data_IF_599066581320
#
_entry.id   IF_599066581320
#
_cell.length_a   1.000
_cell.length_b   1.000
_cell.length_c   1.000
_cell.angle_alpha   90.00
_cell.angle_beta   90.00
_cell.angle_gamma   90.00
#
_symmetry.space_group_name_H-M   'P 1'
#
loop_
_entity.id
_entity.type
_entity.pdbx_description
1 polymer ?
#
# COMPACT_ATOMS: atom_id res chain seq x y z
N UNK A 1 -29.27 6.18 -15.07
CA UNK A 1 -29.56 5.07 -15.16
C UNK A 1 -28.23 4.91 -14.98
N UNK A 2 -27.50 4.55 -13.71
CA UNK A 2 -26.50 4.03 -13.70
C UNK A 2 -25.60 2.87 -14.44
N UNK A 3 -24.56 2.82 -15.09
CA UNK A 3 -24.27 1.88 -16.21
C UNK A 3 -23.60 1.13 -15.33
N UNK A 4 -24.38 -0.34 -15.35
CA UNK A 4 -23.23 -1.24 -14.58
C UNK A 4 -21.82 -1.12 -15.16
N UNK A 5 -20.70 -1.36 -14.36
CA UNK A 5 -19.64 -1.52 -14.50
C UNK A 5 -19.82 -3.34 -14.63
N UNK A 6 -20.04 -3.84 -15.38
CA UNK A 6 -20.17 -5.56 -16.48
C UNK A 6 -18.58 -5.51 -16.23
N UNK A 7 -18.65 -7.37 -15.70
CA UNK A 7 -17.22 -7.91 -15.15
C UNK A 7 -16.61 -8.31 -16.27
N UNK A 8 -15.99 -7.33 -17.36
CA UNK A 8 -15.50 -7.44 -18.11
C UNK A 8 -14.06 -6.94 -18.36
N UNK A 9 -12.81 -7.79 -18.99
CA UNK A 9 -11.82 -7.45 -18.90
C UNK A 9 -11.39 -6.02 -19.18
N UNK A 10 -10.33 -5.28 -18.18
CA UNK A 10 -9.75 -4.14 -18.05
C UNK A 10 -10.14 -3.55 -19.34
N UNK A 11 -10.61 -2.28 -19.61
CA UNK A 11 -10.49 -1.71 -20.90
C UNK A 11 -9.13 -0.77 -20.79
N UNK A 12 -7.97 -1.32 -21.05
CA UNK A 12 -6.70 -0.54 -21.05
C UNK A 12 -6.94 0.44 -21.89
N UNK A 13 -6.81 1.85 -21.17
CA UNK A 13 -6.86 3.01 -21.34
C UNK A 13 -6.12 4.08 -21.40
N UNK A 14 -5.95 4.88 -21.70
CA UNK A 14 -4.88 6.12 -21.79
C UNK A 14 -5.95 7.48 -21.26
N UNK A 15 -5.34 8.29 -20.14
CA UNK A 15 -6.35 8.75 -19.35
C UNK A 15 -6.91 9.76 -20.48
N UNK A 16 -5.87 10.53 -21.57
CA UNK A 16 -6.71 10.79 -22.85
C UNK A 16 -7.91 10.37 -23.47
N UNK A 17 -7.97 8.67 -23.55
CA UNK A 17 -9.01 7.82 -24.27
C UNK A 17 -10.41 7.77 -23.68
N UNK A 18 -9.96 8.26 -22.37
CA UNK A 18 -11.47 7.97 -21.64
C UNK A 18 -12.84 8.78 -21.80
N UNK A 19 -13.40 7.77 -22.15
CA UNK A 19 -15.00 8.36 -22.61
C UNK A 19 -15.62 9.30 -21.55
N UNK A 20 -16.12 10.40 -22.70
CA UNK A 20 -16.64 11.78 -21.68
C UNK A 20 -18.24 11.60 -21.36
N UNK A 21 -17.81 11.62 -19.93
CA UNK A 21 -18.60 11.57 -18.88
C UNK A 21 -19.21 12.81 -19.21
N UNK A 22 -21.02 12.63 -18.35
CA UNK A 22 -22.26 13.33 -19.10
C UNK A 22 -21.59 14.64 -17.88
N UNK A 23 -20.71 14.10 -17.26
CA UNK A 23 -20.31 15.52 -16.07
C UNK A 23 -19.76 14.72 -14.61
N UNK A 24 -19.09 15.66 -13.99
CA UNK A 24 -18.09 14.93 -12.62
C UNK A 24 -18.83 13.88 -12.00
N UNK A 25 -18.17 13.18 -11.33
CA UNK A 25 -18.38 12.30 -9.99
C UNK A 25 -18.91 13.37 -8.91
N UNK A 26 -19.65 12.98 -7.76
CA UNK A 26 -19.73 13.80 -6.34
C UNK A 26 -19.70 12.90 -5.27
N UNK A 27 -18.75 13.16 -4.90
CA UNK A 27 -18.58 12.33 -3.33
C UNK A 27 -19.03 13.35 -1.84
N UNK A 28 -19.99 12.77 -1.02
CA UNK A 28 -20.31 13.35 0.11
C UNK A 28 -18.83 14.01 0.64
N UNK A 29 -18.14 15.08 1.32
CA UNK A 29 -17.75 15.51 2.16
C UNK A 29 -17.66 14.46 3.41
N UNK A 30 -18.58 14.70 4.09
CA UNK A 30 -18.68 13.76 5.92
C UNK A 30 -18.32 12.58 5.60
N UNK A 31 -18.03 11.73 3.79
CA UNK A 31 -17.35 10.38 4.28
C UNK A 31 -15.64 10.67 5.08
N UNK A 32 -15.50 11.74 5.10
CA UNK A 32 -14.10 12.10 5.24
C UNK A 32 -13.96 12.68 6.37
N UNK A 33 -15.43 13.17 7.27
CA UNK A 33 -15.34 13.68 8.76
C UNK A 33 -15.80 13.57 9.32
N UNK A 34 -17.16 12.85 8.86
CA UNK A 34 -17.85 12.39 10.20
C UNK A 34 -17.69 10.96 11.18
N UNK A 35 -17.79 10.76 12.19
CA UNK A 35 -17.55 10.25 12.85
C UNK A 35 -18.48 8.67 12.74
N UNK A 36 -19.76 8.85 12.45
CA UNK A 36 -20.90 7.99 12.16
C UNK A 36 -20.20 7.01 10.87
N UNK A 37 -19.84 7.97 9.92
CA UNK A 37 -19.51 7.18 8.68
C UNK A 37 -18.10 6.68 9.03
N UNK A 38 -17.44 7.24 9.91
CA UNK A 38 -15.74 6.21 10.41
C UNK A 38 -16.31 5.07 10.86
N UNK A 39 -17.32 5.06 11.93
CA UNK A 39 -18.22 4.23 12.85
C UNK A 39 -18.90 2.83 11.60
N UNK A 40 -19.16 3.13 10.66
CA UNK A 40 -19.62 2.69 10.00
C UNK A 40 -18.62 1.68 9.19
N UNK A 41 -17.62 2.31 9.03
CA UNK A 41 -16.41 1.54 8.10
C UNK A 41 -15.50 0.69 9.13
N UNK A 42 -15.51 1.02 10.46
CA UNK A 42 -15.10 0.30 11.83
C UNK A 42 -15.79 -0.87 11.99
N UNK A 43 -17.23 -0.71 11.66
CA UNK A 43 -18.20 -2.09 12.01
C UNK A 43 -18.19 -3.26 10.45
N UNK A 44 -18.10 -2.72 9.30
CA UNK A 44 -18.56 -3.18 7.98
C UNK A 44 -17.02 -3.04 6.94
N UNK A 45 -16.73 -2.82 7.31
CA UNK A 45 -15.14 -2.59 6.28
C UNK A 45 -14.24 -2.99 6.49
N UNK A 46 -13.53 -3.08 7.88
CA UNK A 46 -12.21 -3.27 8.20
C UNK A 46 -12.03 -4.84 8.86
N UNK A 47 -13.62 -5.29 9.65
CA UNK A 47 -13.68 -6.64 9.37
C UNK A 47 -13.55 -7.91 9.29
N UNK A 48 -14.25 -7.01 7.29
CA UNK A 48 -14.03 -8.29 6.26
C UNK A 48 -13.62 -7.93 4.99
N UNK A 49 -12.38 -6.95 5.24
CA UNK A 49 -11.28 -7.04 4.16
C UNK A 49 -10.14 -7.78 4.76
N UNK A 50 -9.53 -7.62 3.39
CA UNK A 50 -7.87 -7.93 3.33
C UNK A 50 -7.14 -6.78 3.80
N UNK A 51 -6.35 -6.97 4.50
CA UNK A 51 -5.00 -5.73 5.14
C UNK A 51 -3.94 -6.35 4.65
N UNK A 52 -3.08 -5.61 3.96
CA UNK A 52 -1.62 -5.61 4.79
C UNK A 52 -1.15 -5.66 5.73
N UNK A 53 -0.70 -6.38 6.69
CA UNK A 53 -0.58 -6.60 8.20
C UNK A 53 1.04 -6.20 8.22
N UNK A 54 1.60 -6.87 7.37
CA UNK A 54 2.97 -7.07 8.01
C UNK A 54 3.93 -7.95 6.75
N UNK A 55 5.36 -8.20 6.39
CA UNK A 55 5.60 -8.72 5.87
C UNK A 55 6.44 -9.84 6.20
N UNK A 56 6.43 -11.15 4.61
CA UNK A 56 7.42 -12.13 5.03
C UNK A 56 8.60 -12.60 5.83
N UNK A 57 9.12 -11.24 6.00
CA UNK A 57 10.71 -10.80 6.32
C UNK A 57 10.53 -11.03 8.20
N UNK A 58 9.41 -10.39 8.21
CA UNK A 58 9.13 -10.01 9.84
C UNK A 58 8.53 -11.28 10.35
N UNK A 59 7.90 -12.19 9.76
CA UNK A 59 7.57 -13.48 10.48
C UNK A 59 8.19 -14.83 9.50
N UNK A 60 9.53 -14.81 9.25
CA UNK A 60 10.12 -15.07 8.64
C UNK A 60 10.55 -16.97 9.25
N UNK A 61 10.97 -17.17 10.04
CA UNK A 61 11.23 -18.34 11.00
C UNK A 61 10.23 -18.75 12.09
N UNK A 62 10.58 -19.74 12.54
CA UNK A 62 9.48 -20.37 13.67
C UNK A 62 9.76 -19.59 14.96
N UNK A 63 8.26 -19.08 15.56
CA UNK A 63 8.27 -18.12 16.76
C UNK A 63 8.51 -16.96 16.64
N UNK A 64 8.57 -16.71 15.50
CA UNK A 64 8.61 -15.07 14.97
C UNK A 64 6.95 -14.76 14.84
N UNK A 65 6.67 -13.64 15.78
CA UNK A 65 5.42 -12.83 15.63
C UNK A 65 5.11 -11.22 15.17
N UNK A 66 4.15 -11.01 14.81
CA UNK A 66 3.74 -9.83 14.68
C UNK A 66 1.97 -9.19 14.92
N UNK A 67 2.69 -8.20 15.89
CA UNK A 67 0.79 -7.46 16.01
C UNK A 67 0.99 -6.69 14.86
N UNK A 68 -0.67 -6.75 14.52
CA UNK A 68 -1.04 -5.49 13.63
C UNK A 68 -2.21 -5.26 13.99
N UNK A 69 -2.73 -3.83 13.86
CA UNK A 69 -3.84 -2.89 14.21
C UNK A 69 -4.26 -2.04 13.42
N UNK A 70 -5.49 -2.08 13.18
CA UNK A 70 -6.22 -1.17 12.45
C UNK A 70 -7.17 -0.19 13.26
N UNK A 71 -7.62 0.95 13.18
CA UNK A 71 -8.43 1.34 14.41
C UNK A 71 -8.31 0.29 15.72
N UNK A 72 -9.59 -0.05 15.94
CA UNK A 72 -9.54 -0.44 17.58
C UNK A 72 -8.90 -2.02 17.23
N UNK A 73 -8.90 -2.25 16.01
CA UNK A 73 -8.75 -4.11 15.88
C UNK A 73 -7.52 -4.26 15.75
N UNK A 74 -7.07 -5.82 16.79
CA UNK A 74 -5.52 -5.75 16.82
C UNK A 74 -5.76 -7.29 16.53
N UNK A 75 -4.60 -8.12 15.73
CA UNK A 75 -4.41 -9.08 14.90
C UNK A 75 -3.03 -9.74 15.12
N UNK A 76 -3.26 -11.24 16.18
CA UNK A 76 -1.88 -11.54 16.44
C UNK A 76 -1.06 -12.49 15.05
N UNK A 77 0.08 -11.86 14.13
CA UNK A 77 0.59 -13.25 13.57
C UNK A 77 1.66 -13.86 14.09
N UNK A 78 1.61 -15.14 13.70
CA UNK A 78 2.90 -16.04 14.45
C UNK A 78 3.40 -17.48 13.21
N UNK A 79 4.31 -17.44 12.82
CA UNK A 79 4.88 -18.65 11.95
C UNK A 79 5.31 -20.09 13.37
N UNK A 80 4.52 -20.69 13.02
CA UNK A 80 4.19 -22.03 14.29
C UNK A 80 5.84 -22.69 13.81
N UNK A 81 5.78 -23.67 15.04
CA UNK A 81 6.98 -24.39 14.78
C UNK A 81 6.88 -25.40 13.92
N UNK A 82 5.54 -25.97 13.20
CA UNK A 82 5.18 -26.34 11.66
C UNK A 82 5.53 -25.72 10.82
N UNK A 83 6.50 -24.30 10.87
CA UNK A 83 6.64 -23.19 9.81
C UNK A 83 5.63 -22.86 8.93
N UNK A 84 4.15 -23.29 9.61
CA UNK A 84 2.76 -22.80 9.14
C UNK A 84 2.98 -20.90 9.39
N UNK A 85 2.33 -20.05 8.71
CA UNK A 85 2.03 -18.78 9.26
C UNK A 85 0.54 -18.59 9.70
N UNK A 86 -0.35 -18.29 10.75
CA UNK A 86 -1.68 -17.83 11.64
C UNK A 86 -1.66 -16.47 11.87
N UNK A 87 -2.91 -16.23 11.60
CA UNK A 87 -3.17 -14.83 12.33
C UNK A 87 -3.94 -15.34 13.40
N UNK A 88 -4.37 -14.97 14.51
CA UNK A 88 -5.42 -14.84 15.58
C UNK A 88 -5.80 -13.18 16.01
N UNK A 89 -7.10 -13.57 16.37
CA UNK A 89 -7.53 -11.97 17.10
C UNK A 89 -6.68 -11.82 18.17
N UNK A 90 -6.02 -10.52 18.39
CA UNK A 90 -5.01 -10.81 19.62
C UNK A 90 -5.79 -10.49 21.11
N UNK A 91 -6.46 -11.76 21.13
CA UNK A 91 -7.33 -11.15 22.50
C UNK A 91 -7.88 -12.57 23.49
N UNK A 92 -7.21 -12.18 24.71
CA UNK A 92 -7.41 -13.40 25.49
C UNK A 92 -8.94 -13.54 25.81
N UNK A 93 -8.79 -15.18 25.37
CA UNK A 93 -10.42 -15.99 25.75
C UNK A 93 -10.89 -16.08 27.78
N UNK A 94 -10.50 -15.31 28.28
CA UNK A 94 -10.53 -15.34 29.56
C UNK A 94 -11.46 -14.21 30.06
N UNK A 95 -10.48 -12.87 30.12
CA UNK A 95 -10.97 -11.51 30.13
C UNK A 95 -10.88 -10.44 29.04
N UNK A 96 -10.30 -11.01 28.05
CA UNK A 96 -10.00 -10.03 27.17
C UNK A 96 -9.35 -9.14 26.89
N UNK A 97 -7.54 -9.20 27.63
CA UNK A 97 -6.78 -8.85 27.58
C UNK A 97 -5.87 -9.07 26.19
N UNK A 98 -5.19 -7.72 25.42
CA UNK A 98 -4.09 -8.45 24.76
C UNK A 98 -2.97 -9.33 24.76
N UNK A 99 -2.67 -10.31 23.87
CA UNK A 99 -1.84 -11.10 24.34
C UNK A 99 -0.59 -10.88 23.80
N UNK A 100 -0.11 -9.94 22.57
CA UNK A 100 1.51 -9.34 22.50
C UNK A 100 0.94 -7.96 21.91
N UNK A 101 2.11 -6.99 22.10
CA UNK A 101 2.23 -5.72 21.92
C UNK A 101 3.14 -5.54 20.80
N UNK A 102 3.09 -5.36 19.35
CA UNK A 102 4.39 -4.71 18.79
C UNK A 102 5.25 -6.23 18.09
N UNK A 103 6.05 -6.47 18.07
CA UNK A 103 6.69 -7.86 17.25
C UNK A 103 7.66 -8.51 17.76
N UNK A 104 7.88 -9.61 17.44
CA UNK A 104 9.23 -10.43 17.64
C UNK A 104 9.39 -11.65 17.03
N UNK A 105 10.78 -12.33 17.88
CA UNK A 105 11.31 -13.81 17.42
C UNK A 105 11.35 -15.11 18.56
N UNK A 106 11.10 -16.26 18.50
CA UNK A 106 11.83 -17.08 19.21
C UNK A 106 10.47 -17.56 19.91
N UNK A 107 9.17 -17.68 20.01
CA UNK A 107 7.74 -17.75 21.05
C UNK A 107 8.20 -18.59 20.87
N UNK A 108 7.93 -19.53 22.32
CA UNK A 108 7.37 -20.69 21.79
C UNK A 108 5.92 -21.23 22.32
N UNK A 109 5.42 -20.15 23.41
CA UNK A 109 3.83 -20.14 23.25
C UNK A 109 3.23 -19.22 23.70
N UNK A 110 1.82 -18.82 23.66
CA UNK A 110 1.56 -17.56 23.46
C UNK A 110 0.42 -17.52 25.06
N UNK A 111 1.21 -16.90 26.25
CA UNK A 111 1.19 -16.55 27.48
C UNK A 111 0.23 -15.09 27.21
N UNK A 112 -0.80 -15.11 27.92
CA UNK A 112 -1.38 -13.65 28.60
C UNK A 112 -0.89 -13.17 29.76
N UNK A 113 -0.55 -12.09 29.56
CA UNK A 113 0.50 -11.00 30.55
C UNK A 113 -0.22 -10.74 31.58
N UNK A 114 -1.74 -10.88 31.54
CA UNK A 114 -2.38 -10.51 33.39
C UNK A 114 -2.86 -12.02 33.64
N UNK A 115 -3.21 -13.21 33.28
CA UNK A 115 -3.49 -14.15 34.23
C UNK A 115 -3.29 -15.75 33.20
N UNK A 116 -1.97 -15.30 32.70
CA UNK A 116 -1.24 -16.46 32.43
C UNK A 116 -1.50 -17.66 31.88
N UNK A 117 -2.70 -17.58 31.50
CA UNK A 117 -3.39 -18.66 30.31
C UNK A 117 -2.60 -18.41 29.09
N UNK A 118 -2.13 -19.81 28.75
CA UNK A 118 -1.30 -19.90 27.84
C UNK A 118 -2.21 -21.03 26.93
N UNK A 119 -1.55 -20.57 25.33
CA UNK A 119 -2.03 -21.62 23.98
C UNK A 119 -0.49 -21.45 23.43
N UNK A 120 -0.68 -22.67 22.91
CA UNK A 120 0.64 -22.91 21.99
C UNK A 120 0.46 -22.15 20.42
N UNK A 121 1.31 -22.15 19.46
CA UNK A 121 1.35 -21.25 18.62
C UNK A 121 0.40 -21.67 17.43
N UNK A 122 -0.45 -22.98 17.67
CA UNK A 122 -1.65 -22.81 16.87
C UNK A 122 -3.05 -22.52 17.47
N UNK A 123 -3.16 -22.19 18.74
CA UNK A 123 -3.92 -21.14 19.10
C UNK A 123 -4.58 -21.95 19.47
N UNK A 124 -4.15 -23.44 20.06
CA UNK A 124 -5.02 -23.96 21.24
C UNK A 124 -4.42 -24.26 22.70
N UNK A 125 -5.20 -23.94 23.55
CA UNK A 125 -5.24 -23.50 24.81
C UNK A 125 -4.40 -25.04 25.16
N UNK A 126 -3.47 -24.50 26.62
CA UNK A 126 -2.52 -25.73 27.38
C UNK A 126 -2.42 -25.52 28.38
N UNK A 127 -2.40 -24.16 28.83
CA UNK A 127 -2.07 -23.94 30.54
C UNK A 127 -3.21 -23.00 30.68
N UNK A 128 -4.01 -23.36 31.91
CA UNK A 128 -4.68 -22.73 32.49
C UNK A 128 -4.67 -22.24 34.30
N UNK A 129 -4.03 -21.22 34.81
CA UNK A 129 -3.48 -21.15 35.98
C UNK A 129 -4.66 -21.38 36.93
N UNK A 130 -4.71 -22.20 38.66
CA UNK A 130 -5.39 -22.57 39.34
C UNK A 130 -6.63 -23.07 38.62
N UNK A 131 -6.87 -24.22 37.68
CA UNK A 131 -7.64 -24.64 37.02
C UNK A 131 -9.06 -25.16 37.94
N UNK A 132 -8.59 -25.63 38.77
CA UNK A 132 -9.63 -26.22 39.91
C UNK A 132 -10.67 -25.24 40.19
N UNK A 133 -10.20 -23.78 40.14
CA UNK A 133 -11.46 -23.17 40.61
C UNK A 133 -12.28 -22.93 39.54
N UNK A 134 -12.17 -23.16 38.14
CA UNK A 134 -13.38 -23.32 37.22
C UNK A 134 -14.17 -24.37 36.52
N UNK A 135 -13.67 -25.70 37.96
CA UNK A 135 -14.37 -26.74 37.53
C UNK A 135 -14.04 -27.61 36.65
N UNK A 136 -15.23 -27.49 35.49
CA UNK A 136 -14.98 -28.84 34.60
C UNK A 136 -14.80 -27.22 33.60
N UNK A 137 -13.71 -27.30 32.99
CA UNK A 137 -13.04 -26.32 31.74
C UNK A 137 -12.38 -27.45 30.99
N UNK A 138 -12.96 -27.53 29.80
CA UNK A 138 -11.98 -28.22 28.41
C UNK A 138 -11.19 -27.13 27.92
N UNK A 139 -10.13 -27.41 27.14
CA UNK A 139 -9.17 -26.44 26.44
C UNK A 139 -9.99 -26.06 24.88
N UNK A 140 -10.46 -27.41 24.51
CA UNK A 140 -10.73 -27.08 23.44
C UNK A 140 -12.06 -26.26 22.96
N UNK A 141 -12.69 -25.70 24.69
CA UNK A 141 -13.85 -24.88 24.23
C UNK A 141 -13.07 -23.34 24.04
N UNK A 142 -11.90 -23.09 23.86
CA UNK A 142 -11.13 -21.81 24.38
C UNK A 142 -9.83 -21.83 23.29
N UNK A 143 -9.97 -22.44 21.95
CA UNK A 143 -8.84 -21.69 21.13
C UNK A 143 -8.82 -20.34 21.23
N UNK A 144 -7.82 -19.65 20.34
CA UNK A 144 -7.53 -18.58 20.30
C UNK A 144 -8.82 -18.19 18.95
N UNK A 145 -9.26 -16.99 18.85
CA UNK A 145 -10.28 -16.45 17.48
C UNK A 145 -9.72 -16.47 16.12
N UNK A 146 -9.33 -17.65 15.65
CA UNK A 146 -8.56 -17.54 14.10
C UNK A 146 -9.08 -16.30 13.44
N UNK A 147 -8.06 -15.70 12.58
CA UNK A 147 -8.19 -15.05 11.50
C UNK A 147 -7.82 -15.19 10.03
N UNK A 148 -8.42 -15.06 8.87
CA UNK A 148 -7.24 -15.34 7.78
C UNK A 148 -5.93 -14.86 7.57
N UNK A 149 -5.21 -15.17 7.07
CA UNK A 149 -3.55 -15.11 6.66
C UNK A 149 -3.36 -15.00 5.12
N UNK A 150 -2.92 -14.40 4.37
CA UNK A 150 -2.29 -14.71 2.81
C UNK A 150 -0.89 -13.96 2.69
N UNK A 151 -0.41 -14.53 1.67
CA UNK A 151 0.52 -13.62 1.24
C UNK A 151 0.45 -13.70 -0.13
N UNK A 152 1.70 -12.26 -0.97
CA UNK A 152 1.72 -11.98 -2.20
C UNK A 152 3.06 -11.06 -1.82
N UNK A 153 4.26 -11.82 -2.72
CA UNK A 153 5.44 -11.54 -2.45
C UNK A 153 6.08 -11.20 -1.48
N UNK A 154 6.20 -10.12 -1.08
CA UNK A 154 7.02 -9.73 -0.01
C UNK A 154 5.59 -9.82 1.21
N UNK A 155 4.53 -9.16 1.07
CA UNK A 155 3.42 -8.87 1.53
C UNK A 155 2.93 -10.09 2.38
N UNK A 156 2.54 -10.03 3.81
CA UNK A 156 1.48 -10.58 4.29
C UNK A 156 -0.35 -9.61 4.66
N UNK A 157 -1.14 -10.78 4.08
CA UNK A 157 -2.08 -9.73 4.18
C UNK A 157 -3.14 -10.65 5.38
N UNK A 158 -3.84 -9.93 6.44
CA UNK A 158 -4.82 -10.77 7.40
C UNK A 158 -6.67 -9.88 6.77
N UNK A 159 -7.20 -11.03 7.38
CA UNK A 159 -8.78 -11.16 6.96
C UNK A 159 -9.49 -11.29 8.27
N UNK A 160 -10.48 -10.85 9.28
CA UNK A 160 -10.79 -11.05 9.97
C UNK A 160 -12.00 -12.03 10.13
N UNK A 161 -12.72 -12.06 8.91
CA UNK A 161 -13.94 -12.97 8.60
C UNK A 161 -12.85 -14.16 7.84
N UNK A 162 -13.62 -15.27 8.17
CA UNK A 162 -13.67 -16.00 7.86
C UNK A 162 -13.99 -17.05 6.99
N UNK A 163 -14.99 -16.37 6.70
CA UNK A 163 -16.14 -16.63 5.45
C UNK A 163 -15.62 -15.96 3.92
N UNK A 164 -14.54 -14.80 4.06
CA UNK A 164 -14.38 -13.93 3.37
C UNK A 164 -13.63 -14.77 2.11
N UNK A 165 -13.63 -14.36 0.81
CA UNK A 165 -12.68 -15.27 -0.37
C UNK A 165 -11.29 -15.27 -0.05
N UNK A 166 -10.43 -16.24 -0.55
CA UNK A 166 -9.31 -16.25 -0.67
C UNK A 166 -8.07 -15.12 -1.19
N UNK A 167 -7.07 -15.05 -0.87
CA UNK A 167 -6.68 -13.70 -0.65
C UNK A 167 -6.10 -13.57 -2.31
N UNK A 168 -5.82 -14.59 -2.88
CA UNK A 168 -5.95 -14.81 -4.66
C UNK A 168 -6.58 -14.29 -5.50
N UNK A 169 -7.91 -15.25 -4.81
CA UNK A 169 -9.38 -14.33 -5.97
C UNK A 169 -9.77 -13.19 -5.28
N UNK A 170 -9.53 -12.46 -3.83
CA UNK A 170 -9.49 -10.71 -3.71
C UNK A 170 -8.86 -9.99 -4.31
N UNK A 171 -7.22 -10.48 -4.85
CA UNK A 171 -6.18 -9.47 -5.49
C UNK A 171 -6.58 -9.56 -7.12
N UNK A 172 -7.11 -10.80 -7.67
CA UNK A 172 -7.41 -10.71 -8.80
C UNK A 172 -8.11 -9.56 -9.20
N UNK A 173 -6.93 -8.74 -11.09
CA UNK A 173 -6.41 -10.07 -11.69
C UNK A 173 -5.06 -9.10 -11.61
N UNK A 174 -4.25 -8.26 -10.02
CA UNK A 174 -3.45 -7.68 -9.83
C UNK A 174 -2.41 -8.60 -9.76
N UNK A 175 -2.51 -9.83 -9.14
CA UNK A 175 -1.46 -11.08 -9.04
C UNK A 175 -0.40 -11.26 -10.37
N UNK A 176 -1.80 -11.28 -11.42
CA UNK A 176 -1.26 -11.87 -12.73
C UNK A 176 -0.86 -11.06 -13.73
N UNK A 177 -1.16 -9.59 -13.39
CA UNK A 177 -0.51 -8.52 -14.52
C UNK A 177 0.76 -8.15 -13.57
N UNK A 178 1.32 -8.42 -12.26
CA UNK A 178 2.26 -7.89 -11.50
C UNK A 178 3.19 -9.02 -11.52
N UNK A 179 2.96 -10.23 -12.04
CA UNK A 179 3.80 -11.73 -12.36
C UNK A 179 5.24 -11.28 -13.01
N UNK A 180 5.39 -10.40 -14.08
CA UNK A 180 6.26 -10.30 -14.44
C UNK A 180 7.17 -9.57 -13.68
N UNK A 181 6.94 -8.81 -12.82
CA UNK A 181 7.97 -7.90 -11.84
C UNK A 181 8.49 -9.11 -10.73
N UNK A 182 7.94 -10.03 -10.64
CA UNK A 182 8.60 -11.21 -9.66
C UNK A 182 8.41 -10.70 -8.21
N UNK A 183 7.35 -10.93 -8.16
CA UNK A 183 7.41 -9.76 -6.44
C UNK A 183 8.08 -10.92 -5.54
N UNK A 184 8.28 -12.22 -5.36
CA UNK A 184 8.97 -13.13 -4.69
C UNK A 184 10.32 -13.38 -4.25
N UNK A 185 11.01 -11.92 -5.22
CA UNK A 185 11.50 -11.82 -5.35
C UNK A 185 12.67 -10.34 -4.73
N UNK A 186 11.19 -9.87 -3.75
CA UNK A 186 11.86 -8.98 -3.37
C UNK A 186 11.70 -8.98 -1.94
N UNK A 187 12.60 -8.31 -0.88
CA UNK A 187 12.29 -8.61 0.92
C UNK A 187 12.19 -7.47 1.32
N UNK A 188 11.56 -7.00 2.28
CA UNK A 188 11.18 -5.77 3.04
C UNK A 188 12.98 -5.29 4.17
N UNK A 189 13.22 -4.09 4.22
CA UNK A 189 13.73 -3.26 4.49
C UNK A 189 13.68 -2.98 5.63
N UNK A 190 12.19 -1.32 5.66
CA UNK A 190 12.28 -0.98 6.32
C UNK A 190 10.36 -0.80 6.33
N UNK A 191 9.25 -0.75 7.51
CA UNK A 191 8.36 0.17 7.44
C UNK A 191 7.78 1.24 8.37
N UNK A 192 8.47 2.15 7.56
CA UNK A 192 8.08 3.82 7.80
C UNK A 192 6.78 3.93 8.02
N UNK A 193 6.57 4.47 9.85
CA UNK A 193 4.77 4.97 9.71
C UNK A 193 5.02 7.03 10.06
N UNK A 194 4.11 7.00 9.83
CA UNK A 194 3.89 8.77 9.37
C UNK A 194 2.49 8.75 9.77
N UNK A 195 2.35 9.13 11.19
CA UNK A 195 0.81 9.96 11.82
C UNK A 195 0.88 10.87 11.23
N UNK A 196 -0.73 11.19 10.53
CA UNK A 196 -0.88 12.42 9.56
C UNK A 196 -2.65 12.78 9.85
N UNK A 197 -2.53 14.43 10.07
CA UNK A 197 -3.98 14.57 10.50
C UNK A 197 -4.90 15.03 9.51
N UNK A 198 -5.06 14.04 8.92
CA UNK A 198 -6.02 13.91 7.98
C UNK A 198 -6.77 12.73 8.07
N UNK A 199 -7.97 12.20 7.69
CA UNK A 199 -8.94 10.98 7.22
C UNK A 199 -7.68 9.58 6.16
N UNK A 200 -7.92 8.82 6.47
CA UNK A 200 -6.76 8.17 6.01
C UNK A 200 -7.21 7.61 4.13
N UNK A 201 -8.28 8.08 3.94
CA UNK A 201 -8.96 8.34 2.20
C UNK A 201 -8.00 9.38 1.79
N UNK A 202 -8.50 10.45 2.75
CA UNK A 202 -7.71 11.78 2.07
C UNK A 202 -5.96 11.71 1.62
N UNK A 203 -5.27 10.97 2.51
CA UNK A 203 -3.98 10.25 2.41
C UNK A 203 -3.93 9.14 1.41
N UNK A 204 -4.66 8.46 1.15
CA UNK A 204 -4.81 7.31 -0.22
C UNK A 204 -4.78 8.05 -1.13
N UNK A 205 -6.16 8.67 -1.30
CA UNK A 205 -6.53 9.75 -2.76
C UNK A 205 -5.12 10.20 -3.29
N UNK A 206 -4.59 10.90 -2.97
CA UNK A 206 -3.37 11.90 -3.18
C UNK A 206 -2.31 10.79 -4.08
N UNK A 207 -2.11 9.44 -3.54
CA UNK A 207 -1.73 8.63 -4.09
C UNK A 207 -2.35 7.90 -5.30
N UNK A 208 -3.66 8.04 -5.43
CA UNK A 208 -4.46 7.10 -6.50
C UNK A 208 -4.62 8.36 -8.08
N UNK A 209 -4.36 9.36 -8.03
CA UNK A 209 -4.31 9.87 -9.03
C UNK A 209 -3.09 10.55 -10.13
N UNK A 210 -2.82 11.37 -10.99
CA UNK A 210 -1.49 12.37 -11.19
C UNK A 210 -2.24 13.67 -12.01
N UNK A 211 -3.60 13.93 -11.61
CA UNK A 211 -4.18 15.12 -11.77
C UNK A 211 -3.34 16.40 -10.99
N UNK A 212 -2.83 16.37 -9.54
CA UNK A 212 -2.30 17.49 -9.35
C UNK A 212 -0.54 17.24 -9.66
N UNK A 213 -0.28 16.33 -10.20
CA UNK A 213 1.47 16.66 -10.57
C UNK A 213 1.48 17.68 -11.53
N UNK A 214 1.08 18.26 -12.46
CA UNK A 214 0.99 19.45 -12.94
C UNK A 214 0.66 21.13 -12.32
N UNK A 215 0.32 20.86 -11.12
CA UNK A 215 0.35 21.46 -9.88
C UNK A 215 1.65 21.97 -9.07
N UNK A 216 1.30 20.46 -8.19
CA UNK A 216 2.31 20.24 -7.15
C UNK A 216 3.72 19.77 -7.29
N UNK A 217 3.82 18.50 -8.68
CA UNK A 217 5.30 17.82 -9.11
C UNK A 217 5.66 18.56 -10.59
N UNK A 218 5.54 19.81 -10.35
CA UNK A 218 5.71 20.30 -11.85
C UNK A 218 7.59 20.12 -12.10
N UNK A 219 8.34 19.72 -11.68
CA UNK A 219 9.73 18.87 -11.47
C UNK A 219 9.72 17.45 -11.83
N UNK A 220 8.72 16.97 -12.19
CA UNK A 220 8.15 15.84 -13.04
C UNK A 220 7.94 15.95 -14.20
N UNK A 221 7.59 17.10 -14.72
CA UNK A 221 6.79 17.24 -16.08
C UNK A 221 8.21 16.76 -17.36
N UNK A 222 9.62 17.19 -17.21
CA UNK A 222 10.30 17.06 -18.88
C UNK A 222 10.40 15.31 -18.17
N UNK A 223 10.31 14.82 -17.40
CA UNK A 223 11.10 13.32 -17.34
C UNK A 223 9.86 12.30 -17.59
N UNK A 224 8.11 12.81 -17.12
CA UNK A 224 7.14 12.17 -16.65
C UNK A 224 5.60 12.14 -17.60
N UNK A 225 5.31 10.99 -18.28
CA UNK A 225 3.85 11.75 -19.19
C UNK A 225 2.82 11.60 -18.20
N UNK A 226 2.41 12.73 -17.26
CA UNK A 226 1.20 12.68 -16.74
C UNK A 226 -0.07 12.79 -17.23
N UNK A 227 -0.23 12.89 -18.71
CA UNK A 227 -1.68 12.81 -19.45
C UNK A 227 -1.97 11.33 -19.83
N UNK A 228 -0.71 10.98 -20.77
CA UNK A 228 -1.38 9.64 -21.30
C UNK A 228 -0.71 8.23 -20.83
N UNK A 229 -0.27 8.64 -19.12
CA UNK A 229 -0.34 7.39 -18.20
C UNK A 229 -1.20 6.32 -18.09
N UNK A 230 -0.98 5.02 -18.88
CA UNK A 230 -1.85 3.54 -19.25
C UNK A 230 -2.37 3.28 -17.65
N UNK A 231 -4.19 3.47 -17.58
CA UNK A 231 -4.26 2.89 -16.78
C UNK A 231 -5.26 1.39 -17.08
N UNK A 232 -5.34 0.95 -15.87
CA UNK A 232 -6.55 -0.21 -16.22
C UNK A 232 -7.41 -0.02 -14.35
N UNK A 233 -8.82 -0.43 -14.77
CA UNK A 233 -9.94 -0.27 -13.71
C UNK A 233 -10.14 -1.64 -13.60
N UNK A 234 -10.06 -2.44 -12.52
CA UNK A 234 -10.47 -3.51 -12.07
C UNK A 234 -12.03 -3.57 -11.01
N UNK A 235 -13.00 -4.17 -10.85
CA UNK A 235 -14.28 -4.09 -10.07
C UNK A 235 -14.20 -3.34 -8.64
N UNK A 236 -12.73 -3.96 -8.04
CA UNK A 236 -11.67 -3.67 -6.76
C UNK A 236 -10.74 -2.90 -6.39
N UNK A 237 -9.44 -2.81 -7.82
CA UNK A 237 -8.71 -2.68 -7.76
C UNK A 237 -8.39 -1.90 -9.43
N UNK A 238 -7.48 -0.83 -9.05
CA UNK A 238 -7.11 -0.07 -10.43
C UNK A 238 -5.45 -0.41 -10.56
N UNK A 239 -4.88 0.45 -11.65
CA UNK A 239 -3.65 0.41 -12.16
C UNK A 239 -3.18 2.03 -12.91
N UNK A 240 -2.03 2.29 -12.27
CA UNK A 240 -1.49 3.65 -13.51
C UNK A 240 -0.11 2.89 -13.74
N UNK A 241 0.25 2.69 -14.70
CA UNK A 241 1.38 2.80 -15.43
C UNK A 241 2.07 4.53 -15.67
N UNK A 242 3.45 4.45 -15.09
CA UNK A 242 4.35 5.67 -15.32
C UNK A 242 5.26 5.81 -15.98
N UNK A 243 5.62 6.26 -17.16
CA UNK A 243 6.32 6.19 -17.75
C UNK A 243 7.56 6.89 -17.81
N UNK A 244 8.84 6.83 -17.69
CA UNK A 244 9.78 7.83 -17.03
C UNK A 244 10.59 8.19 -18.59
N UNK A 245 11.62 9.08 -18.54
CA UNK A 245 12.22 9.78 -19.77
C UNK A 245 11.53 9.66 -20.65
N UNK A 246 10.03 10.42 -20.67
CA UNK A 246 9.07 11.05 -21.25
C UNK A 246 8.65 12.04 -21.28
N UNK A 247 8.96 13.26 -21.57
CA UNK A 247 8.40 14.53 -21.26
C UNK A 247 6.80 14.55 -20.94
N UNK A 248 6.09 15.01 -20.56
CA UNK A 248 4.64 15.47 -19.95
C UNK A 248 4.25 16.24 -21.58
N UNK A 249 2.87 15.96 -22.09
CA UNK A 249 2.39 16.58 -23.06
C UNK A 249 1.82 17.77 -23.00
N UNK A 250 1.65 18.37 -21.53
CA UNK A 250 1.32 19.87 -21.06
C UNK A 250 2.82 20.60 -21.39
N UNK A 251 4.09 19.81 -22.08
CA UNK A 251 4.80 20.92 -22.47
C UNK A 251 5.17 21.27 -24.07
N UNK A 252 4.51 22.44 -24.33
CA UNK A 252 4.22 22.31 -25.59
C UNK A 252 5.27 22.09 -26.88
N UNK A 253 6.53 22.85 -26.09
CA UNK A 253 7.69 22.31 -27.07
C UNK A 253 8.63 21.50 -26.69
N UNK A 254 8.16 20.04 -25.96
CA UNK A 254 8.87 18.94 -25.40
C UNK A 254 9.51 19.50 -24.37
N UNK A 255 10.42 18.59 -23.80
CA UNK A 255 11.85 18.90 -23.27
C UNK A 255 12.94 17.86 -23.83
N UNK A 256 14.11 19.30 -24.00
CA UNK A 256 15.65 18.79 -24.29
C UNK A 256 16.11 17.75 -22.99
N UNK A 257 16.81 16.88 -23.59
CA UNK A 257 17.96 15.73 -22.80
C UNK A 257 18.33 16.23 -21.44
N UNK A 258 18.41 17.17 -21.68
CA UNK A 258 19.39 18.19 -20.21
C UNK A 258 18.19 18.24 -19.49
N UNK A 259 17.07 18.49 -19.76
CA UNK A 259 16.11 18.68 -19.06
C UNK A 259 15.30 17.23 -18.37
N UNK A 260 14.82 16.74 -19.41
CA UNK A 260 14.67 15.06 -18.80
C UNK A 260 15.49 14.53 -17.65
N UNK A 261 16.52 14.75 -18.54
CA UNK A 261 17.37 14.35 -17.37
C UNK A 261 17.30 14.63 -15.68
N UNK A 262 18.30 16.06 -15.67
CA UNK A 262 17.46 16.66 -14.31
C UNK A 262 16.56 16.62 -13.40
N UNK A 263 15.09 16.80 -14.29
CA UNK A 263 13.89 16.41 -13.69
C UNK A 263 13.93 14.49 -13.58
N UNK A 264 14.15 13.73 -14.18
CA UNK A 264 14.64 12.46 -13.66
C UNK A 264 15.69 12.34 -12.36
N UNK A 265 16.42 13.02 -12.41
CA UNK A 265 18.01 13.44 -11.08
C UNK A 265 17.02 13.67 -9.82
N UNK A 266 15.97 14.94 -10.12
CA UNK A 266 15.56 15.39 -8.90
C UNK A 266 14.36 14.28 -8.13
N UNK A 267 14.33 13.18 -9.06
CA UNK A 267 12.73 12.74 -8.33
C UNK A 267 13.24 11.10 -8.76
N UNK A 268 14.04 10.63 -9.00
CA UNK A 268 14.43 9.38 -9.29
C UNK A 268 16.03 8.77 -9.74
N UNK A 269 16.67 9.86 -9.44
CA UNK A 269 18.66 9.91 -9.61
C UNK A 269 19.08 8.59 -8.81
N UNK A 270 18.59 8.23 -7.85
CA UNK A 270 18.92 7.25 -6.81
C UNK A 270 19.10 6.01 -7.87
N UNK A 271 18.23 5.58 -8.69
CA UNK A 271 18.13 4.63 -9.32
C UNK A 271 18.97 4.46 -10.50
N UNK A 272 19.59 5.60 -10.84
CA UNK A 272 20.63 5.47 -11.91
C UNK A 272 22.05 6.31 -11.74
N UNK A 273 21.87 5.84 -10.10
CA UNK A 273 23.95 6.79 -9.48
C UNK A 273 24.11 7.80 -9.60
N UNK A 274 22.71 8.28 -9.36
CA UNK A 274 22.71 10.26 -9.50
C UNK A 274 21.93 10.54 -8.15
N UNK A 275 22.27 10.23 -7.25
CA UNK A 275 21.17 10.56 -5.90
C UNK A 275 21.20 11.97 -5.45
N UNK A 276 22.21 12.66 -5.52
CA UNK A 276 22.26 14.50 -5.51
C UNK A 276 20.23 15.00 -6.49
N UNK A 277 19.69 14.82 -6.06
CA UNK A 277 18.56 15.93 -6.50
C UNK A 277 18.63 17.60 -6.93
N UNK A 278 19.74 17.93 -6.43
CA UNK A 278 19.84 19.39 -6.27
C UNK A 278 20.99 19.73 -7.68
N UNK A 279 21.83 18.56 -7.98
CA UNK A 279 23.16 18.50 -8.36
C UNK A 279 23.25 17.50 -9.42
N UNK A 280 22.48 17.25 -10.62
CA UNK A 280 21.68 16.25 -12.10
C UNK A 280 23.34 16.32 -12.51
N UNK A 281 24.54 17.26 -12.56
CA UNK A 281 25.27 17.02 -13.33
C UNK A 281 25.17 17.03 -14.63
N UNK A 282 25.80 16.68 -16.03
CA UNK A 282 25.57 16.57 -17.16
C UNK A 282 25.03 14.85 -17.76
N UNK A 283 24.26 15.18 -18.88
CA UNK A 283 23.31 13.90 -19.14
C UNK A 283 24.74 13.14 -19.89
N UNK A 284 24.82 11.52 -18.73
CA UNK A 284 25.73 10.84 -19.32
C UNK A 284 25.89 10.61 -20.81
N UNK A 285 27.20 10.33 -21.31
CA UNK A 285 26.91 9.74 -22.40
C UNK A 285 26.32 8.83 -23.15
N UNK A 286 25.51 9.24 -24.43
CA UNK A 286 24.76 8.24 -25.05
C UNK A 286 25.60 7.67 -26.43
N UNK A 287 25.00 6.21 -26.77
CA UNK A 287 25.58 5.75 -27.86
C UNK A 287 25.04 6.04 -29.03
N UNK A 288 25.63 5.94 -30.25
CA UNK A 288 24.54 6.55 -31.26
C UNK A 288 23.05 5.62 -32.07
N UNK A 289 22.54 6.89 -31.81
CA UNK A 289 20.62 6.63 -32.07
C UNK A 289 19.85 6.27 -30.76
N UNK A 290 21.13 5.93 -29.32
CA UNK A 290 20.20 5.46 -28.27
C UNK A 290 19.11 6.20 -27.58
N UNK A 291 17.99 5.90 -27.27
CA UNK A 291 16.88 6.92 -27.05
C UNK A 291 17.34 7.39 -25.02
N UNK A 292 16.62 8.71 -24.35
CA UNK A 292 16.76 9.20 -23.76
C UNK A 292 16.47 7.84 -22.81
N UNK A 293 15.38 7.09 -22.96
CA UNK A 293 14.66 5.77 -22.21
C UNK A 293 15.71 4.38 -22.11
N UNK A 294 16.05 4.61 -23.00
CA UNK A 294 17.90 3.20 -23.29
C UNK A 294 18.51 3.70 -22.58
N UNK A 295 18.82 4.99 -22.24
CA UNK A 295 20.06 5.71 -21.20
C UNK A 295 19.48 5.06 -19.80
N UNK A 296 18.31 5.46 -19.51
CA UNK A 296 18.05 5.79 -18.00
C UNK A 296 18.12 3.85 -17.99
N UNK A 297 17.37 3.19 -19.01
CA UNK A 297 17.80 1.40 -18.45
C UNK A 297 18.91 1.44 -18.31
N UNK A 298 19.73 1.54 -19.21
CA UNK A 298 20.70 0.53 -18.61
C UNK A 298 21.41 1.42 -17.53
N UNK A 299 21.42 2.60 -17.45
CA UNK A 299 22.24 3.44 -15.78
C UNK A 299 21.53 2.62 -14.44
N UNK A 300 20.10 2.10 -15.19
CA UNK A 300 19.71 1.73 -13.72
C UNK A 300 20.05 0.57 -13.99
N UNK A 301 20.35 -0.57 -14.80
CA UNK A 301 21.06 -1.69 -14.67
C UNK A 301 22.55 -1.33 -14.26
N UNK A 302 23.41 -0.88 -14.69
CA UNK A 302 24.81 -0.79 -14.22
C UNK A 302 24.48 -0.71 -12.48
N UNK A 303 23.64 0.43 -12.10
CA UNK A 303 23.36 1.07 -10.82
C UNK A 303 23.11 -0.70 -9.94
N UNK A 304 21.95 -1.05 -10.40
CA UNK A 304 21.42 -2.72 -9.48
C UNK A 304 23.05 -3.58 -10.14
N UNK A 305 23.66 -4.18 -10.90
CA UNK A 305 24.21 -4.62 -10.94
C UNK A 305 25.71 -4.55 -10.03
N UNK A 306 25.82 -3.33 -9.61
CA UNK A 306 26.86 -3.12 -8.53
C UNK A 306 26.60 -3.29 -7.42
N UNK A 307 24.84 -3.34 -7.24
CA UNK A 307 24.57 -4.19 -5.76
C UNK A 307 24.19 -5.35 -5.81
N UNK A 308 24.15 -6.03 -6.98
CA UNK A 308 24.24 -7.34 -7.24
C UNK A 308 22.66 -8.07 -7.58
N UNK A 309 22.08 -7.13 -7.66
CA UNK A 309 20.73 -7.06 -8.67
C UNK A 309 21.13 -7.70 -10.19
N UNK A 310 20.25 -8.53 -10.49
CA UNK A 310 20.32 -8.56 -12.28
C UNK A 310 18.80 -8.24 -12.55
N UNK A 311 18.81 -6.97 -13.36
CA UNK A 311 17.47 -6.64 -14.26
C UNK A 311 17.80 -7.37 -16.01
N UNK A 312 18.71 -8.00 -16.38
CA UNK A 312 18.93 -8.02 -17.51
C UNK A 312 17.58 -9.06 -18.14
N UNK A 313 17.04 -9.50 -17.23
CA UNK A 313 15.51 -9.94 -18.20
C UNK A 313 14.89 -8.93 -18.11
N UNK A 314 15.04 -7.83 -18.07
CA UNK A 314 13.53 -6.97 -17.68
C UNK A 314 14.04 -5.97 -19.35
N UNK A 315 12.59 -5.50 -20.11
CA UNK A 315 12.77 -4.75 -21.00
C UNK A 315 13.25 -3.23 -20.49
N UNK A 316 13.65 -2.35 -21.36
CA UNK A 316 14.04 -0.77 -21.49
C UNK A 316 12.77 -0.16 -20.35
N UNK A 317 11.83 -0.57 -21.39
CA UNK A 317 9.93 -0.19 -21.06
C UNK A 317 9.81 -0.67 -19.32
N UNK A 318 10.35 -2.08 -19.08
CA UNK A 318 10.03 -2.82 -17.52
C UNK A 318 10.84 -2.02 -16.67
N UNK A 319 12.42 -1.76 -16.79
CA UNK A 319 13.27 -1.47 -16.12
C UNK A 319 12.64 0.41 -15.92
N UNK A 320 12.23 1.12 -16.87
CA UNK A 320 12.40 2.47 -17.07
C UNK A 320 10.70 3.15 -16.04
N UNK A 321 9.94 2.07 -16.19
CA UNK A 321 8.30 1.85 -15.81
C UNK A 321 8.22 1.91 -14.63
N UNK A 322 6.73 2.83 -13.67
CA UNK A 322 6.53 2.32 -13.04
C UNK A 322 5.51 1.85 -12.98
N UNK A 323 4.96 0.52 -12.18
CA UNK A 323 3.93 -0.30 -12.17
C UNK A 323 3.07 -0.01 -11.05
N UNK A 324 1.93 1.09 -10.68
CA UNK A 324 1.34 1.69 -9.30
C UNK A 324 -0.17 0.84 -9.43
N UNK A 325 0.02 0.19 -8.37
CA UNK A 325 -1.25 -0.72 -8.77
C UNK A 325 -2.09 -0.07 -7.14
N UNK A 326 -3.49 0.07 -7.03
CA UNK A 326 -4.34 0.32 -6.09
C UNK A 326 -4.87 -0.37 -5.57
N UNK A 327 -4.78 -1.74 -4.49
CA UNK A 327 -5.64 -2.66 -4.15
C UNK A 327 -6.51 -2.32 -2.69
N UNK A 328 -7.69 -2.00 -2.61
CA UNK A 328 -8.78 -1.92 -2.26
C UNK A 328 -8.64 -2.73 -0.60
N UNK A 329 -8.62 -1.91 0.78
CA UNK A 329 -9.11 -0.79 0.57
C UNK A 329 -8.35 0.65 0.37
N UNK A 330 -6.92 0.30 1.04
CA UNK A 330 -5.61 1.26 1.35
C UNK A 330 -4.86 1.24 1.16
N UNK A 331 -3.85 0.33 0.31
CA UNK A 331 -2.94 -0.01 -0.34
C UNK A 331 -2.60 -0.20 -1.70
N UNK A 332 -1.54 0.93 -2.17
CA UNK A 332 -0.62 1.11 -3.12
C UNK A 332 0.36 0.38 -3.41
N UNK A 333 0.46 -0.88 -3.53
CA UNK A 333 1.70 -1.17 -3.75
C UNK A 333 2.18 -0.38 -5.05
N UNK A 334 3.75 -0.09 -5.64
CA UNK A 334 4.41 0.76 -6.66
C UNK A 334 5.69 -0.39 -7.20
N UNK A 335 5.80 -0.75 -8.19
CA UNK A 335 6.58 -1.56 -8.23
C UNK A 335 7.76 -0.69 -9.39
N UNK A 336 9.12 -0.69 -9.51
CA UNK A 336 10.09 -0.57 -10.29
C UNK A 336 10.24 -2.36 -10.33
N UNK A 337 11.29 -2.26 -11.65
CA UNK A 337 12.12 -3.69 -11.58
C UNK A 337 12.98 -4.10 -10.63
N UNK A 338 13.40 -3.09 -9.32
CA UNK A 338 14.78 -3.47 -9.15
C UNK A 338 14.40 -3.58 -7.38
N UNK A 339 13.03 -2.74 -7.27
CA UNK A 339 11.99 -2.89 -6.06
C UNK A 339 10.43 -2.86 -5.97
N UNK A 340 10.03 -2.91 -4.58
CA UNK A 340 8.87 -2.67 -4.36
C UNK A 340 8.71 -1.62 -3.31
N UNK A 341 7.83 -0.11 -3.05
CA UNK A 341 7.48 0.68 -2.33
C UNK A 341 5.98 0.41 -2.28
N UNK A 342 5.25 -0.15 -1.02
CA UNK A 342 3.90 0.02 -0.86
C UNK A 342 3.44 1.49 0.18
N UNK A 343 2.51 1.85 -0.42
CA UNK A 343 2.16 3.05 0.40
C UNK A 343 0.38 2.35 1.14
N UNK A 344 0.63 2.47 2.40
CA UNK A 344 -0.61 2.24 2.90
C UNK A 344 -0.86 3.32 4.10
N UNK A 345 -2.35 3.51 3.74
CA UNK A 345 -3.22 4.37 5.20
C UNK A 345 -3.75 3.76 6.00
N UNK A 346 -4.00 4.01 7.45
CA UNK A 346 -4.99 3.21 8.19
C UNK A 346 -5.32 4.38 9.22
N UNK A 347 -6.77 3.62 9.63
CA UNK A 347 -7.41 5.08 10.12
C UNK A 347 -6.94 5.34 11.32
N UNK A 348 -6.77 6.19 12.35
CA UNK A 348 -6.52 6.58 13.50
C UNK A 348 -7.59 6.82 14.60
N UNK A 349 -7.77 7.48 15.37
CA UNK A 349 -8.43 7.48 16.45
C UNK A 349 -10.14 8.31 16.25
N UNK A 350 -9.51 8.96 14.95
CA UNK A 350 -10.51 9.54 15.13
C UNK A 350 -10.97 9.97 13.31
N UNK A 351 -11.57 10.61 12.89
CA UNK A 351 -11.83 10.15 11.20
C UNK A 351 -11.07 11.39 10.17
N UNK A 352 -9.75 12.12 11.63
CA UNK A 352 -9.28 13.56 11.23
C UNK A 352 -7.68 13.12 11.81
N UNK A 353 -7.63 11.99 11.91
CA UNK A 353 -6.24 10.96 11.73
C UNK A 353 -6.21 9.67 11.54
N UNK A 354 -4.30 9.43 10.44
CA UNK A 354 -4.19 8.34 10.02
C UNK A 354 -3.07 8.13 10.13
N UNK A 355 -2.75 6.82 9.89
CA UNK A 355 -0.83 6.33 9.48
C UNK A 355 -1.07 5.96 8.66
N UNK A 356 0.26 6.85 8.25
CA UNK A 356 0.79 6.61 6.65
C UNK A 356 1.82 5.62 6.63
N UNK A 357 2.17 4.58 6.33
CA UNK A 357 3.10 3.29 6.16
C UNK A 357 3.73 3.34 4.45
N UNK A 358 4.91 3.65 4.96
CA UNK A 358 5.60 3.04 3.58
C UNK A 358 6.44 2.14 4.21
N UNK A 359 6.49 1.20 3.53
CA UNK A 359 6.93 -0.42 2.91
C UNK A 359 8.12 -0.62 2.37
N UNK A 360 9.22 -0.47 2.15
CA UNK A 360 10.22 -0.44 1.54
C UNK A 360 10.59 -2.53 0.79
N UNK A 361 10.66 -2.72 0.08
CA UNK A 361 10.91 -3.98 -0.65
C UNK A 361 11.98 -3.92 -1.58
N UNK A 362 13.34 -3.54 -1.16
CA UNK A 362 14.17 -3.83 -2.98
C UNK A 362 14.27 -5.11 -3.18
N UNK A 363 15.02 -5.57 -4.62
CA UNK A 363 15.09 -6.86 -5.18
C UNK A 363 16.30 -7.49 -4.60
N UNK A 364 16.42 -8.87 -4.24
CA UNK A 364 17.35 -9.35 -3.57
C UNK A 364 18.19 -9.79 -4.61
N UNK A 365 19.96 -9.79 -4.08
CA UNK A 365 20.43 -10.20 -5.29
C UNK A 365 20.39 -11.20 -6.30
N UNK A 366 21.26 -11.81 -7.40
CA UNK A 366 20.57 -12.56 -8.07
C UNK A 366 21.01 -13.91 -7.32
N UNK A 367 20.35 -14.99 -7.41
CA UNK A 367 20.74 -16.49 -6.52
C UNK A 367 20.85 -16.62 -4.90
N UNK A 368 20.09 -14.99 -4.48
CA UNK A 368 20.42 -14.90 -3.30
C UNK A 368 19.73 -16.03 -2.41
N UNK A 369 20.09 -17.15 -1.32
CA UNK A 369 19.20 -17.90 -0.04
C UNK A 369 18.82 -17.61 0.80
N UNK A 370 19.34 -16.23 1.27
CA UNK A 370 19.07 -15.06 2.05
C UNK A 370 18.17 -13.91 1.98
N UNK A 371 17.36 -13.95 2.81
CA UNK A 371 16.54 -12.75 2.49
C UNK A 371 17.19 -11.47 3.50
N UNK A 372 18.10 -11.67 3.65
CA UNK A 372 19.37 -10.66 4.67
C UNK A 372 18.57 -10.15 5.72
N UNK A 373 18.85 -9.17 6.47
CA UNK A 373 18.13 -8.53 7.78
C UNK A 373 16.73 -8.60 7.93
N UNK A 374 16.38 -8.86 9.52
CA UNK A 374 15.32 -8.38 9.38
C UNK A 374 14.95 -6.74 9.38
N UNK A 375 13.42 -6.44 9.06
CA UNK A 375 12.71 -5.18 8.70
C UNK A 375 12.76 -4.49 9.64
N UNK A 376 13.19 -3.17 9.76
CA UNK A 376 12.87 -2.46 10.78
C UNK A 376 12.07 -1.57 10.52
N UNK A 377 10.92 -1.52 11.95
CA UNK A 377 9.96 -0.79 11.90
C UNK A 377 10.03 0.78 12.78
N UNK A 378 9.90 1.86 11.95
CA UNK A 378 10.28 3.06 12.67
C UNK A 378 8.92 4.10 12.36
N UNK A 379 9.05 4.69 13.89
CA UNK A 379 8.00 5.59 13.49
C UNK A 379 8.57 7.19 13.12
N UNK A 380 7.86 7.76 12.56
CA UNK A 380 8.33 9.08 12.03
C UNK A 380 7.43 10.60 12.49
N UNK A 381 7.78 11.73 13.18
CA UNK A 381 7.03 12.57 13.33
C UNK A 381 6.40 13.35 12.11
N UNK A 382 5.64 13.71 11.79
CA UNK A 382 5.30 14.15 10.34
C UNK A 382 5.90 15.21 10.23
N UNK A 383 6.18 16.35 11.11
CA UNK A 383 6.67 17.67 10.73
C UNK A 383 8.30 17.47 10.30
N UNK A 384 8.71 16.57 10.96
CA UNK A 384 10.72 16.39 10.76
C UNK A 384 10.83 15.28 10.17
N UNK A 385 9.87 13.98 9.43
CA UNK A 385 10.17 13.03 8.53
C UNK A 385 10.18 13.59 7.22
N UNK A 386 11.56 13.62 6.44
CA UNK A 386 12.18 13.51 5.29
C UNK A 386 12.32 12.17 4.19
N UNK A 387 10.29 12.47 3.61
CA UNK A 387 10.44 11.26 2.57
C UNK A 387 10.89 11.54 1.39
N UNK A 388 11.27 12.32 1.09
CA UNK A 388 12.23 12.74 -0.47
C UNK A 388 11.24 13.69 -0.27
N UNK A 389 11.29 14.56 -1.44
CA UNK A 389 10.76 15.87 -2.25
C UNK A 389 9.51 15.69 -2.71
N UNK A 390 9.10 14.70 -3.12
CA UNK A 390 7.58 14.54 -4.15
C UNK A 390 6.99 14.04 -2.61
N UNK A 391 7.36 13.37 -1.86
CA UNK A 391 6.19 12.82 -0.44
C UNK A 391 6.13 13.76 0.63
N UNK A 392 6.77 14.70 0.55
CA UNK A 392 7.14 16.05 1.37
C UNK A 392 6.07 17.36 0.69
N UNK A 393 6.07 17.25 -0.54
CA UNK A 393 5.21 18.19 -1.09
C UNK A 393 3.53 17.64 -0.76
N UNK A 394 3.21 16.58 -1.01
CA UNK A 394 1.98 15.70 -0.50
C UNK A 394 1.30 16.20 0.36
N UNK A 395 1.86 15.44 1.37
CA UNK A 395 2.11 15.34 3.27
C UNK A 395 2.05 16.90 3.47
N UNK A 396 2.65 18.06 3.18
CA UNK A 396 2.38 19.28 3.23
C UNK A 396 0.88 19.74 2.92
N UNK A 397 0.39 19.19 2.02
CA UNK A 397 -1.28 19.42 1.73
C UNK A 397 -2.12 19.03 2.02
N UNK A 398 -2.33 17.34 2.45
CA UNK A 398 -2.97 16.55 3.50
C UNK A 398 -3.71 17.17 4.24
N UNK A 399 -2.79 17.79 5.13
CA UNK A 399 -4.04 19.03 6.64
C UNK A 399 -4.53 20.02 6.24
N UNK A 400 -4.20 20.55 4.98
CA UNK A 400 -5.05 22.01 4.36
C UNK A 400 -5.96 21.28 3.88
N UNK A 401 -6.02 20.23 3.29
CA UNK A 401 -7.36 19.45 2.08
C UNK A 401 -8.36 18.94 3.32
N UNK A 402 -7.99 17.85 4.64
CA UNK A 402 -8.83 17.63 5.80
C UNK A 402 -9.38 18.96 6.65
N UNK A 403 -8.71 20.23 6.49
CA UNK A 403 -9.31 21.20 7.16
C UNK A 403 -10.25 21.98 6.01
N UNK A 404 -10.17 21.81 5.40
CA UNK A 404 -11.36 22.02 3.74
C UNK A 404 -11.97 21.55 3.58
N UNK A 405 -12.03 19.99 4.15
CA UNK A 405 -13.48 19.36 4.52
C UNK A 405 -14.02 19.24 5.31
N UNK A 406 -13.86 20.22 6.26
CA UNK A 406 -14.45 20.68 7.85
C UNK A 406 -15.27 22.44 6.92
N UNK A 407 -15.32 22.58 5.99
CA UNK A 407 -15.60 24.19 5.88
C UNK A 407 -17.26 23.59 5.42
N UNK A 408 -18.72 24.47 6.21
CA UNK A 408 -19.90 24.39 6.31
C UNK A 408 -20.20 24.37 4.81
N UNK A 409 -19.66 25.22 3.79
CA UNK A 409 -20.31 25.32 2.50
C UNK A 409 -19.54 24.31 1.07
N UNK A 410 -18.28 23.03 1.82
CA UNK A 410 -18.39 21.93 0.82
C UNK A 410 -19.17 20.64 1.58
N UNK A 411 -20.03 20.39 0.25
CA UNK A 411 -20.71 19.25 1.36
C UNK A 411 -20.87 18.02 0.20
N UNK A 412 -19.77 18.53 -0.58
CA UNK A 412 -19.29 17.18 -1.60
C UNK A 412 -17.83 17.44 -2.15
N UNK A 413 -16.97 16.82 -2.53
CA UNK A 413 -15.87 16.29 -3.49
C UNK A 413 -16.39 16.33 -4.71
N UNK A 414 -16.02 16.84 -5.92
CA UNK A 414 -16.18 16.75 -7.60
C UNK A 414 -14.92 16.48 -7.97
N UNK A 415 -15.07 15.03 -8.25
CA UNK A 415 -14.12 14.51 -8.77
C UNK A 415 -14.42 14.53 -10.92
N UNK A 416 -13.03 14.51 -11.10
CA UNK A 416 -13.10 14.22 -12.54
C UNK A 416 -12.57 12.75 -13.12
N UNK A 417 -12.64 12.31 -14.59
CA UNK A 417 -12.20 11.58 -14.76
C UNK A 417 -10.40 10.73 -14.91
N UNK A 418 -9.84 11.31 -14.50
CA UNK A 418 -8.30 11.51 -13.93
C UNK A 418 -8.30 11.34 -12.79
N UNK A 419 -9.31 11.04 -11.76
CA UNK A 419 -9.61 10.38 -10.24
C UNK A 419 -10.24 9.23 -10.00
N UNK A 420 -10.53 8.38 -11.39
CA UNK A 420 -11.29 7.16 -11.68
C UNK A 420 -11.13 6.21 -10.15
N UNK A 421 -9.97 6.32 -9.47
CA UNK A 421 -9.44 5.13 -8.89
C UNK A 421 -9.70 5.37 -7.68
N UNK A 422 -9.66 6.68 -6.89
CA UNK A 422 -10.44 6.96 -6.00
C UNK A 422 -12.48 7.27 -6.33
N UNK A 423 -12.58 7.09 -7.39
CA UNK A 423 -13.95 7.13 -7.60
C UNK A 423 -14.36 5.54 -7.18
N UNK A 424 -13.44 4.49 -7.86
CA UNK A 424 -14.07 2.93 -7.63
C UNK A 424 -13.68 3.07 -6.12
N UNK A 425 -12.95 3.58 -5.34
CA UNK A 425 -12.37 3.25 -3.63
C UNK A 425 -13.82 3.82 -3.43
N UNK A 426 -14.56 4.39 -3.85
CA UNK A 426 -15.73 5.22 -3.18
C UNK A 426 -17.18 4.18 -3.33
N UNK A 427 -16.94 3.50 -4.76
CA UNK A 427 -17.73 2.41 -4.86
C UNK A 427 -17.78 1.10 -4.22
N UNK A 428 -16.35 0.83 -3.88
CA UNK A 428 -16.43 -0.63 -3.16
C UNK A 428 -16.61 0.19 -1.60
N UNK A 429 -16.21 1.76 -0.58
CA UNK A 429 -16.88 1.43 0.50
C UNK A 429 -18.33 1.43 0.58
N UNK A 430 -19.40 2.09 -0.80
CA UNK A 430 -20.81 1.79 -0.92
C UNK A 430 -20.72 0.79 -0.50
N UNK A 431 -20.48 -0.48 -1.50
CA UNK A 431 -20.74 -2.15 -1.16
C UNK A 431 -20.58 -2.46 0.09
N UNK A 432 -19.22 -2.81 0.98
CA UNK A 432 -19.01 -2.81 1.95
C UNK A 432 -20.08 -2.46 2.98
N UNK A 433 -20.13 -0.90 2.92
CA UNK A 433 -20.95 -0.39 4.14
C UNK A 433 -22.42 -0.83 3.59
N UNK A 434 -22.87 -1.50 2.51
CA UNK A 434 -24.32 -1.26 2.35
C UNK A 434 -24.83 -0.22 2.07
N UNK A 435 -24.11 0.64 1.48
CA UNK A 435 -24.94 1.76 1.17
C UNK A 435 -25.54 1.60 -0.28
N UNK A 436 -26.76 0.98 -0.54
CA UNK A 436 -28.04 1.86 -1.91
C UNK A 436 -28.18 2.88 -2.03
N UNK A 437 -28.18 3.70 -3.16
CA UNK A 437 -28.63 4.73 -3.29
C UNK A 437 -27.99 6.27 -2.67
N UNK A 438 -26.69 5.89 -2.19
CA UNK A 438 -25.58 7.73 -1.95
C UNK A 438 -26.52 7.10 -0.24
N UNK A 439 -25.08 8.07 0.07
CA UNK A 439 -25.37 8.31 1.60
C UNK A 439 -26.21 9.37 1.83
N UNK A 440 -27.98 9.72 2.90
CA UNK A 440 -28.77 10.77 2.70
C UNK A 440 -27.32 11.92 2.83
N UNK A 441 -27.92 13.13 2.64
CA UNK A 441 -27.44 14.30 2.22
C UNK A 441 -26.90 14.85 3.77
#
# INVERSE_FOLDING_TARGET
>A
MPGELTDETPAGSTIGDLAKAPGPTKVPAARYTSPEFAALELERLWPHVWQVACTIDHVRDPGDWYEYTCGPLSVLLVRGQDSKLRAFQNVCRHRGNELCAGSGTGMTEIRCNYHRWCWDLSGRLREVPSRKGFGALRNDDYPLFEAQVGTWGPLVFVNLDLDAEPLEEFLSPVIDDAAFLRPDELACRAIVTVPLPCNWKTGIDAFSETYHVQGIHRQMLCSTDDVNSPQADWPRHGKLGQPYGIPSPRLRDGATDDEIWASFVATQGARAGAPDPDNPGPVPERHDGESMRTLLARLIREKSASEGVDLGAFTDEQVTDLHQYNCFPNISPVFLAESLSCIRTRPGTTPDDCYLDIISCPRLPAGATDRGPRPIDVTLDAETADLGAVFNQDIANLRRAQRGLHQLGLTHLTLSREERRIISLHRNLERYLGIQDGFPE
#
